data_IF_680785025848
#
_entry.id   IF_680785025848
#
_cell.length_a   1.000
_cell.length_b   1.000
_cell.length_c   1.000
_cell.angle_alpha   90.00
_cell.angle_beta   90.00
_cell.angle_gamma   90.00
#
_symmetry.space_group_name_H-M   'P 1'
#
loop_
_entity.id
_entity.type
_entity.pdbx_description
1 polymer ?
#
# COMPACT_ATOMS: atom_id res chain seq x y z
N UNK A 1 15.20 14.60 4.25
CA UNK A 1 14.30 15.19 4.33
C UNK A 1 13.01 13.78 4.53
N UNK A 2 13.05 12.50 4.25
CA UNK A 2 12.15 12.30 5.01
C UNK A 2 12.52 12.02 6.25
N UNK A 3 13.63 11.45 6.72
CA UNK A 3 14.43 11.20 8.01
C UNK A 3 14.25 12.43 9.16
N UNK A 4 14.12 13.90 8.68
CA UNK A 4 13.66 14.45 9.70
C UNK A 4 12.06 15.01 9.53
N UNK A 5 11.13 13.91 9.31
CA UNK A 5 9.61 13.96 9.44
C UNK A 5 9.32 12.77 9.83
N UNK A 6 10.24 11.07 10.48
CA UNK A 6 9.58 10.51 10.93
C UNK A 6 8.78 10.29 11.79
N UNK A 7 7.68 9.88 11.63
CA UNK A 7 7.02 9.46 13.38
C UNK A 7 7.24 9.53 14.19
N UNK A 8 6.76 9.96 15.48
CA UNK A 8 7.05 9.90 16.32
C UNK A 8 6.37 9.14 17.49
N UNK A 9 6.46 8.43 18.50
CA UNK A 9 5.90 7.66 19.16
C UNK A 9 5.68 5.87 18.43
N UNK A 10 6.52 5.70 17.18
CA UNK A 10 6.13 5.05 15.93
C UNK A 10 6.23 3.16 17.34
N UNK A 11 5.21 2.91 16.57
CA UNK A 11 4.84 1.23 16.55
C UNK A 11 6.81 0.41 16.40
N UNK A 12 6.79 -0.48 17.36
CA UNK A 12 7.97 -1.17 17.05
C UNK A 12 7.81 -2.29 16.07
N UNK A 13 9.03 -2.66 14.96
CA UNK A 13 8.59 -3.48 14.24
C UNK A 13 8.74 -4.95 14.75
N UNK A 14 9.09 -6.25 13.89
CA UNK A 14 9.68 -7.25 14.81
C UNK A 14 10.86 -7.38 14.93
N UNK A 15 11.69 -6.61 14.80
CA UNK A 15 13.22 -6.87 15.26
C UNK A 15 13.03 -6.01 16.19
N UNK A 16 12.08 -5.00 16.77
CA UNK A 16 12.21 -4.15 17.97
C UNK A 16 12.58 -2.68 17.45
N UNK A 17 12.76 -2.48 16.32
CA UNK A 17 13.51 -1.31 15.84
C UNK A 17 11.95 0.03 15.33
N UNK A 18 11.92 1.26 15.66
CA UNK A 18 11.19 2.36 15.80
C UNK A 18 11.52 3.33 14.66
N UNK A 19 10.64 4.03 13.96
CA UNK A 19 11.14 5.03 12.98
C UNK A 19 12.08 6.08 13.97
N UNK A 20 12.08 6.38 15.40
CA UNK A 20 13.07 7.11 16.09
C UNK A 20 14.14 6.89 16.33
N UNK A 21 14.69 5.15 16.58
CA UNK A 21 15.58 4.75 16.12
C UNK A 21 16.46 4.98 14.61
N UNK A 22 15.35 5.06 13.86
CA UNK A 22 16.35 5.44 12.49
C UNK A 22 16.41 7.39 12.36
N UNK A 23 15.53 7.81 12.98
CA UNK A 23 15.52 9.16 12.94
C UNK A 23 16.81 9.54 14.21
N UNK A 24 17.60 8.89 14.63
CA UNK A 24 18.56 9.42 15.70
C UNK A 24 19.42 8.42 15.06
N UNK A 25 19.84 7.58 14.44
CA UNK A 25 20.98 6.90 13.82
C UNK A 25 21.08 8.08 12.39
N UNK A 26 20.20 8.41 11.96
CA UNK A 26 20.49 9.50 10.82
C UNK A 26 20.63 10.59 11.46
N UNK A 27 20.75 11.49 12.49
CA UNK A 27 21.16 12.74 12.96
C UNK A 27 22.27 13.23 14.01
N UNK A 28 22.36 11.55 13.93
CA UNK A 28 23.64 11.15 15.13
C UNK A 28 25.00 11.02 14.49
N UNK A 29 24.46 10.30 13.27
CA UNK A 29 25.70 10.04 12.44
C UNK A 29 26.09 10.96 11.16
N UNK A 30 24.76 11.99 10.99
CA UNK A 30 24.93 13.08 10.46
C UNK A 30 25.70 14.45 10.91
N UNK A 31 26.16 14.61 11.99
CA UNK A 31 26.49 15.37 12.73
C UNK A 31 28.56 15.53 12.26
N UNK A 32 28.74 17.15 12.67
CA UNK A 32 29.90 16.81 11.86
C UNK A 32 30.77 16.98 13.79
N UNK A 33 29.97 16.77 14.63
CA UNK A 33 30.59 17.77 16.16
C UNK A 33 30.08 15.67 16.78
N UNK A 34 30.92 15.03 17.53
CA UNK A 34 31.04 14.58 18.24
C UNK A 34 29.85 14.71 19.40
N UNK A 35 28.85 13.74 19.59
CA UNK A 35 27.97 14.64 21.33
C UNK A 35 28.84 14.15 22.04
N UNK A 36 28.72 15.41 22.78
CA UNK A 36 29.79 15.89 23.93
C UNK A 36 29.51 14.59 25.53
N UNK A 37 30.09 13.63 25.33
CA UNK A 37 30.32 12.79 26.53
C UNK A 37 28.79 11.79 26.89
N UNK A 38 28.69 11.26 26.40
CA UNK A 38 28.13 9.91 26.92
C UNK A 38 28.63 8.59 27.71
N UNK A 39 29.01 8.67 28.72
CA UNK A 39 29.69 7.97 29.90
C UNK A 39 29.92 6.16 29.54
N UNK A 40 29.32 5.66 28.26
CA UNK A 40 28.62 4.10 28.35
C UNK A 40 28.79 4.00 27.23
N UNK A 41 30.35 3.47 26.77
CA UNK A 41 30.92 2.94 25.29
C UNK A 41 31.85 2.10 26.09
N UNK A 42 32.42 1.21 26.71
CA UNK A 42 33.41 0.84 26.92
C UNK A 42 33.96 0.16 26.05
N UNK A 43 34.06 -0.19 24.48
CA UNK A 43 34.95 -0.28 23.53
C UNK A 43 34.61 0.42 21.99
N UNK A 44 34.16 1.84 22.63
CA UNK A 44 34.18 2.35 21.39
C UNK A 44 35.83 3.44 21.43
N UNK A 45 36.55 2.97 20.35
CA UNK A 45 37.89 3.15 20.26
C UNK A 45 37.21 4.58 19.54
N UNK A 46 38.13 5.82 20.16
CA UNK A 46 37.76 7.25 19.55
C UNK A 46 38.03 7.61 17.79
N UNK A 47 38.69 6.44 17.07
CA UNK A 47 39.15 6.38 15.69
C UNK A 47 37.83 6.02 14.73
N UNK A 48 36.81 5.55 15.65
CA UNK A 48 35.71 4.52 14.82
C UNK A 48 34.92 5.85 14.39
N UNK A 49 34.43 6.87 15.03
CA UNK A 49 33.66 7.08 14.58
C UNK A 49 33.84 8.49 13.48
N UNK A 50 33.61 8.24 11.91
CA UNK A 50 33.43 9.03 10.90
C UNK A 50 32.41 9.62 10.65
N UNK A 51 32.44 11.53 10.97
CA UNK A 51 31.24 11.95 10.36
C UNK A 51 30.54 12.19 9.66
N UNK A 52 28.93 11.69 9.17
CA UNK A 52 28.28 11.88 7.98
C UNK A 52 28.02 9.72 7.49
N UNK A 53 29.15 9.74 7.98
CA UNK A 53 29.12 8.19 7.77
C UNK A 53 28.06 7.40 7.66
N UNK A 54 27.47 7.50 8.61
CA UNK A 54 26.06 6.79 9.30
C UNK A 54 24.99 6.84 8.05
N UNK A 55 24.39 8.30 8.00
CA UNK A 55 23.91 9.39 7.33
C UNK A 55 24.23 8.55 5.48
N UNK A 56 25.39 8.44 5.48
CA UNK A 56 25.41 7.54 4.66
C UNK A 56 25.64 6.23 3.88
N UNK A 57 25.52 5.39 5.13
CA UNK A 57 25.08 4.11 5.30
C UNK A 57 23.42 4.00 4.82
N UNK A 58 23.11 4.39 5.66
CA UNK A 58 21.31 4.67 5.67
C UNK A 58 21.20 5.05 4.12
N UNK A 59 21.63 6.02 3.65
CA UNK A 59 21.13 6.25 2.35
C UNK A 59 21.84 5.20 1.62
N UNK A 60 22.68 4.52 1.38
CA UNK A 60 23.28 3.47 0.66
C UNK A 60 22.63 2.05 0.79
N UNK A 61 22.05 1.75 2.18
CA UNK A 61 21.41 0.77 2.38
C UNK A 61 19.42 1.03 1.70
N UNK A 62 19.11 2.13 1.87
CA UNK A 62 18.21 2.67 1.29
C UNK A 62 18.07 2.15 0.26
N UNK A 63 18.92 2.83 -0.93
CA UNK A 63 19.19 2.78 -2.15
C UNK A 63 19.27 1.00 -2.56
N UNK A 64 20.23 0.82 -2.07
CA UNK A 64 20.37 -0.93 -2.27
C UNK A 64 18.88 -1.43 -2.32
N UNK A 65 18.37 -1.50 -1.26
CA UNK A 65 16.75 -1.82 -1.05
C UNK A 65 16.02 -1.38 -2.21
N UNK A 66 15.55 -0.47 -2.51
CA UNK A 66 15.00 0.49 -3.48
C UNK A 66 15.40 -0.42 -5.09
N UNK A 67 16.61 -0.23 -5.22
CA UNK A 67 17.24 -1.13 -6.14
C UNK A 67 16.87 -2.63 -6.60
N UNK A 68 16.23 -3.50 -5.83
CA UNK A 68 16.31 -4.30 -5.39
C UNK A 68 17.59 -5.08 -4.70
N UNK A 69 18.39 -4.95 -4.42
CA UNK A 69 19.48 -5.67 -3.65
C UNK A 69 19.21 -6.52 -2.20
N UNK A 70 18.19 -6.76 -2.05
CA UNK A 70 17.93 -7.31 -0.78
C UNK A 70 18.32 -9.32 -1.06
N UNK A 71 19.09 -9.88 -0.35
CA UNK A 71 19.10 -11.27 -1.11
C UNK A 71 18.13 -12.12 -0.34
N UNK A 72 17.54 -12.68 -1.65
CA UNK A 72 16.47 -13.77 -1.21
C UNK A 72 16.56 -14.55 0.10
N UNK A 73 17.55 -14.89 0.51
CA UNK A 73 17.26 -15.88 1.72
C UNK A 73 16.85 -15.21 2.73
N UNK A 74 17.23 -13.24 2.82
CA UNK A 74 17.14 -12.58 4.47
C UNK A 74 15.39 -12.47 4.02
N UNK A 75 14.77 -12.20 2.46
CA UNK A 75 13.89 -11.28 2.10
C UNK A 75 12.75 -11.42 3.35
N UNK A 76 12.04 -12.74 3.25
CA UNK A 76 10.69 -13.32 3.98
C UNK A 76 11.40 -12.67 5.39
N UNK A 77 11.79 -12.84 6.10
CA UNK A 77 12.34 -12.04 7.34
C UNK A 77 12.37 -10.63 7.58
N UNK A 78 13.57 -10.06 6.76
CA UNK A 78 13.99 -8.53 6.85
C UNK A 78 12.72 -7.99 6.14
N UNK A 79 11.56 -8.15 5.42
CA UNK A 79 10.57 -7.12 4.93
C UNK A 79 9.14 -7.99 5.93
N UNK A 80 9.76 -8.62 6.91
CA UNK A 80 8.20 -9.49 7.67
C UNK A 80 7.86 -8.30 9.04
N UNK A 81 6.69 -8.70 9.30
CA UNK A 81 5.86 -7.54 10.43
C UNK A 81 5.66 -8.40 11.34
N UNK A 82 5.75 -7.54 12.32
CA UNK A 82 4.46 -7.81 13.66
C UNK A 82 3.07 -7.66 13.41
N UNK A 83 2.49 -8.34 13.60
CA UNK A 83 0.92 -8.58 12.86
C UNK A 83 0.14 -8.08 14.49
N UNK A 84 -0.20 -7.38 14.35
CA UNK A 84 -1.80 -7.03 15.31
C UNK A 84 -2.94 -7.24 14.85
N UNK A 85 -4.04 -7.65 15.61
CA UNK A 85 -5.33 -7.86 15.73
C UNK A 85 -6.16 -6.64 15.95
N UNK A 86 -6.64 -5.70 15.61
CA UNK A 86 -7.45 -5.01 16.06
C UNK A 86 -8.24 -5.33 16.10
N UNK A 87 -9.56 -5.09 16.91
CA UNK A 87 -11.10 -5.11 17.21
C UNK A 87 -11.90 -4.27 15.79
N UNK A 88 -12.53 -4.59 15.69
CA UNK A 88 -13.57 -3.77 14.97
C UNK A 88 -15.19 -3.14 15.84
N UNK A 89 -15.48 -2.68 15.72
CA UNK A 89 -16.63 -2.66 16.45
C UNK A 89 -17.75 -3.53 15.61
N UNK A 90 -18.25 -3.97 16.92
CA UNK A 90 -19.10 -5.30 17.15
C UNK A 90 -18.69 -6.46 16.88
N UNK A 91 -17.25 -6.67 17.12
CA UNK A 91 -16.58 -7.35 17.21
C UNK A 91 -16.75 -8.54 18.33
N UNK A 92 -17.21 -10.03 18.42
CA UNK A 92 -17.78 -10.82 19.50
C UNK A 92 -16.84 -11.76 18.96
N UNK A 93 -16.85 -12.82 20.34
CA UNK A 93 -16.26 -14.38 20.38
C UNK A 93 -16.62 -14.91 19.39
N UNK A 94 -18.22 -15.25 18.62
CA UNK A 94 -18.43 -15.60 17.63
C UNK A 94 -19.28 -15.04 16.71
N UNK A 95 -18.36 -13.76 16.51
CA UNK A 95 -18.57 -12.74 15.37
C UNK A 95 -17.20 -12.23 14.97
N UNK A 96 -16.30 -12.79 14.69
CA UNK A 96 -14.32 -11.72 14.64
C UNK A 96 -14.94 -11.06 13.60
N UNK A 97 -15.04 -9.73 13.99
CA UNK A 97 -14.69 -8.51 13.07
C UNK A 97 -13.09 -8.23 13.14
N UNK A 98 -12.02 -7.93 12.84
CA UNK A 98 -10.93 -7.97 12.98
C UNK A 98 -10.36 -7.43 11.72
N UNK A 99 -9.26 -6.41 12.17
CA UNK A 99 -8.13 -5.55 11.31
C UNK A 99 -7.03 -6.13 11.61
N UNK A 100 -6.76 -6.88 10.19
CA UNK A 100 -4.72 -6.96 10.74
C UNK A 100 -3.96 -6.18 9.91
N UNK A 101 -3.43 -5.38 11.32
CA UNK A 101 -2.34 -4.54 10.81
C UNK A 101 -0.87 -4.97 11.46
N UNK A 102 -0.47 -4.97 9.87
CA UNK A 102 1.05 -5.57 9.95
C UNK A 102 1.91 -4.04 9.92
N UNK A 103 2.85 -4.27 11.19
CA UNK A 103 3.99 -2.92 11.34
C UNK A 103 5.15 -4.19 10.14
N UNK A 104 5.40 -3.63 9.32
CA UNK A 104 6.52 -3.91 8.46
C UNK A 104 7.97 -3.18 9.27
N UNK A 105 8.80 -3.84 8.61
CA UNK A 105 10.67 -3.47 8.91
C UNK A 105 10.10 -1.87 9.23
N UNK A 106 11.05 -1.02 9.63
CA UNK A 106 10.94 0.25 9.82
C UNK A 106 11.74 0.48 8.55
N UNK A 107 13.16 0.09 8.28
CA UNK A 107 13.55 0.25 7.06
C UNK A 107 13.08 0.22 5.62
N UNK A 108 12.44 -1.12 5.37
CA UNK A 108 11.55 -1.24 4.21
C UNK A 108 9.97 0.00 4.39
N UNK A 109 9.40 0.21 5.34
CA UNK A 109 8.51 1.31 5.39
C UNK A 109 9.43 2.80 5.18
N UNK A 110 10.57 3.05 5.76
CA UNK A 110 10.95 4.25 5.14
C UNK A 110 11.39 4.45 3.89
N UNK A 111 11.88 3.52 3.07
CA UNK A 111 12.50 3.02 1.77
C UNK A 111 11.01 3.53 1.12
N UNK A 112 9.65 3.05 1.93
CA UNK A 112 8.22 3.20 1.24
C UNK A 112 7.82 4.57 1.10
N UNK A 113 8.17 5.02 2.17
CA UNK A 113 7.70 6.22 2.19
C UNK A 113 8.07 7.53 1.43
N UNK A 114 9.68 7.21 0.75
CA UNK A 114 10.12 8.41 0.36
C UNK A 114 9.90 8.06 -1.39
N UNK A 115 9.80 6.67 -1.59
CA UNK A 115 8.73 6.63 -3.02
C UNK A 115 7.37 7.08 -2.86
N UNK A 116 6.61 6.25 -2.00
CA UNK A 116 5.42 7.25 -1.87
C UNK A 116 5.64 8.96 -1.98
N UNK A 117 6.43 9.49 -1.60
CA UNK A 117 6.99 10.74 -1.57
C UNK A 117 7.09 11.15 -3.47
N UNK A 118 8.18 10.26 -3.45
CA UNK A 118 8.59 11.01 -5.01
C UNK A 118 7.71 10.46 -5.99
N UNK A 119 7.20 10.01 -6.04
CA UNK A 119 5.91 9.26 -7.10
C UNK A 119 4.65 9.80 -6.67
N UNK A 120 4.51 10.77 -5.93
CA UNK A 120 3.05 11.39 -5.58
C UNK A 120 2.19 11.88 -6.78
N UNK A 121 2.90 12.82 -7.43
CA UNK A 121 2.08 13.10 -9.00
C UNK A 121 2.13 12.43 -9.59
N UNK A 122 2.32 11.26 -9.79
CA UNK A 122 2.46 10.37 -11.34
C UNK A 122 1.45 9.85 -10.45
N UNK A 123 1.64 8.76 -9.41
CA UNK A 123 0.23 8.61 -8.97
C UNK A 123 -0.71 9.52 -9.19
N UNK A 124 -0.99 10.45 -9.05
CA UNK A 124 -2.13 11.77 -8.65
C UNK A 124 -2.36 11.66 -10.43
N UNK A 125 -1.72 11.81 -11.38
CA UNK A 125 -1.57 12.14 -13.32
C UNK A 125 -2.46 10.74 -13.52
N UNK A 126 -2.42 9.21 -13.03
CA UNK A 126 -2.62 8.48 -13.68
C UNK A 126 -4.37 7.72 -13.09
N UNK A 127 -4.38 8.61 -11.48
CA UNK A 127 -5.33 8.39 -10.97
C UNK A 127 -6.65 9.16 -10.86
N UNK A 128 -6.31 9.98 -11.37
CA UNK A 128 -7.00 11.37 -11.40
C UNK A 128 -6.76 12.29 -12.25
N UNK A 129 -6.63 12.19 -13.68
CA UNK A 129 -5.54 12.79 -14.68
C UNK A 129 -6.69 14.36 -14.91
N UNK A 130 -5.29 15.28 -14.60
CA UNK A 130 -5.60 17.17 -14.42
C UNK A 130 -6.74 17.81 -15.56
N UNK A 131 -6.13 16.81 -17.20
CA UNK A 131 -6.85 17.33 -18.36
C UNK A 131 -8.59 17.58 -18.52
N UNK A 132 -9.27 17.93 -18.99
CA UNK A 132 -10.60 18.30 -18.99
C UNK A 132 -11.02 18.04 -20.67
N UNK A 133 -11.90 16.80 -21.04
CA UNK A 133 -11.94 15.89 -20.51
C UNK A 133 -10.83 14.34 -21.26
N UNK A 134 -10.23 14.28 -20.26
CA UNK A 134 -9.03 12.99 -20.61
C UNK A 134 -10.11 11.74 -20.87
N UNK A 135 -10.08 11.52 -22.04
CA UNK A 135 -10.34 10.41 -22.21
C UNK A 135 -9.70 9.10 -22.13
N UNK A 136 -10.34 7.58 -22.09
CA UNK A 136 -9.45 6.59 -21.75
C UNK A 136 -9.08 6.05 -23.23
N UNK A 137 -8.57 5.34 -23.50
CA UNK A 137 -8.58 5.10 -25.12
C UNK A 137 -9.73 3.97 -25.31
N UNK A 138 -10.49 4.79 -26.58
CA UNK A 138 -11.99 4.83 -26.40
C UNK A 138 -13.26 4.98 -26.49
N UNK A 139 -12.64 6.61 -25.76
CA UNK A 139 -12.83 7.53 -25.78
C UNK A 139 -14.62 7.65 -24.52
N UNK A 140 -14.44 6.90 -23.63
CA UNK A 140 -14.58 6.98 -22.31
C UNK A 140 -14.16 7.88 -21.64
N UNK A 141 -14.96 8.53 -20.36
CA UNK A 141 -14.39 9.21 -19.57
C UNK A 141 -13.41 8.92 -18.39
N UNK A 142 -12.65 9.42 -17.63
CA UNK A 142 -11.60 8.48 -17.04
C UNK A 142 -12.25 8.56 -15.40
N UNK A 143 -12.24 7.16 -14.99
CA UNK A 143 -12.70 6.87 -13.35
C UNK A 143 -11.46 8.01 -11.99
N UNK A 144 -11.91 8.02 -11.54
CA UNK A 144 -11.53 9.27 -10.49
C UNK A 144 -11.45 8.06 -9.08
N UNK A 145 -10.00 8.10 -8.66
CA UNK A 145 -9.45 7.21 -7.47
C UNK A 145 -9.38 8.54 -6.30
N UNK A 146 -10.20 9.18 -5.82
CA UNK A 146 -9.83 10.13 -4.90
C UNK A 146 -8.91 9.31 -3.52
N UNK A 147 -9.24 8.59 -3.01
CA UNK A 147 -8.25 7.68 -1.91
C UNK A 147 -6.79 8.15 -1.32
N UNK A 148 -6.20 8.77 -2.73
CA UNK A 148 -4.87 9.45 -2.56
C UNK A 148 -4.47 10.75 -2.44
N UNK A 149 -5.75 11.63 -2.72
CA UNK A 149 -6.09 12.86 -3.10
C UNK A 149 -5.77 13.80 -1.70
N UNK A 150 -5.74 14.86 -1.69
CA UNK A 150 -6.05 15.94 -0.56
C UNK A 150 -7.05 16.42 -0.55
N UNK A 151 -8.10 15.98 0.40
CA UNK A 151 -9.31 16.25 0.05
C UNK A 151 -10.51 15.40 -0.48
N UNK A 152 -9.54 13.85 -0.49
CA UNK A 152 -10.54 13.02 -1.50
C UNK A 152 -11.91 12.68 -1.00
N UNK A 153 -12.13 12.91 0.50
CA UNK A 153 -13.34 12.16 1.08
C UNK A 153 -13.92 13.61 0.52
N UNK A 154 -13.45 14.61 0.49
CA UNK A 154 -14.42 15.92 0.55
C UNK A 154 -14.99 15.94 -0.91
N UNK A 155 -14.17 15.54 -1.68
CA UNK A 155 -14.32 15.64 -3.21
C UNK A 155 -15.43 14.40 -4.09
N UNK A 156 -15.20 13.59 -2.98
CA UNK A 156 -16.38 12.07 -3.14
C UNK A 156 -17.99 13.01 -2.41
N UNK A 157 -17.81 12.92 -1.45
CA UNK A 157 -19.21 13.23 -1.18
C UNK A 157 -19.73 14.21 -1.62
N UNK A 158 -18.88 15.52 -2.24
CA UNK A 158 -19.41 17.04 -2.89
C UNK A 158 -19.76 16.38 -4.12
N UNK A 159 -18.91 15.65 -4.96
CA UNK A 159 -19.39 14.94 -6.14
C UNK A 159 -20.35 13.76 -6.19
N UNK A 160 -20.51 13.19 -5.13
CA UNK A 160 -22.02 12.45 -5.38
C UNK A 160 -23.50 13.08 -4.92
N UNK A 161 -23.13 14.18 -4.30
CA UNK A 161 -24.57 14.62 -3.88
C UNK A 161 -24.77 15.62 -4.91
N UNK A 162 -23.62 16.69 -5.91
CA UNK A 162 -24.10 17.19 -6.83
C UNK A 162 -24.46 16.69 -8.33
N UNK A 163 -24.20 15.30 -8.14
CA UNK A 163 -24.71 14.47 -9.54
C UNK A 163 -25.79 14.50 -9.42
N UNK A 164 -26.50 13.63 -7.76
CA UNK A 164 -27.64 13.17 -7.61
C UNK A 164 -28.18 14.32 -7.69
N UNK A 165 -28.30 15.88 -7.44
CA UNK A 165 -28.84 17.17 -7.24
C UNK A 165 -29.55 17.15 -8.83
N UNK A 166 -28.48 17.16 -9.53
CA UNK A 166 -28.23 17.43 -11.09
C UNK A 166 -28.96 16.80 -11.45
N UNK A 167 -29.35 15.30 -11.22
CA UNK A 167 -30.00 13.84 -12.03
C UNK A 167 -30.93 13.25 -11.11
N UNK A 168 -32.00 13.98 -11.17
CA UNK A 168 -32.76 13.39 -9.64
C UNK A 168 -33.48 11.87 -10.14
N UNK A 169 -33.23 11.21 -11.14
CA UNK A 169 -33.72 9.84 -11.65
C UNK A 169 -32.37 8.64 -11.28
N UNK A 170 -31.53 9.24 -11.32
CA UNK A 170 -30.10 8.88 -10.89
C UNK A 170 -29.88 7.86 -9.18
N UNK A 171 -29.19 7.20 -9.62
CA UNK A 171 -28.89 6.45 -8.30
C UNK A 171 -27.35 6.59 -7.85
N UNK A 172 -27.33 6.32 -6.38
CA UNK A 172 -25.62 5.79 -6.20
C UNK A 172 -25.60 4.29 -5.72
N UNK A 173 -24.87 2.99 -6.43
CA UNK A 173 -24.59 2.25 -6.31
C UNK A 173 -23.49 1.96 -5.42
N UNK A 174 -22.93 2.48 -4.01
CA UNK A 174 -21.79 1.57 -2.90
C UNK A 174 -21.63 0.57 -2.98
N UNK A 175 -20.88 -0.17 -3.41
CA UNK A 175 -19.83 -0.83 -3.70
C UNK A 175 -18.88 -1.44 -2.30
N UNK A 176 -19.00 -2.37 -1.45
CA UNK A 176 -17.85 -2.57 -0.95
C UNK A 176 -17.14 -3.95 -0.90
N UNK A 177 -15.66 -3.94 -1.01
CA UNK A 177 -14.87 -5.23 -1.10
C UNK A 177 -14.63 -5.73 -0.18
N UNK A 178 -15.04 -7.45 0.22
CA UNK A 178 -14.48 -8.01 0.93
C UNK A 178 -13.22 -8.20 1.40
N UNK A 179 -12.84 -7.43 2.19
CA UNK A 179 -10.86 -7.90 2.81
C UNK A 179 -10.12 -7.10 1.62
N UNK A 180 -10.57 -5.83 0.71
CA UNK A 180 -10.02 -5.25 -0.07
C UNK A 180 -8.75 -5.53 -0.14
N UNK A 181 -8.05 -4.79 0.80
CA UNK A 181 -6.22 -4.85 0.51
C UNK A 181 -5.98 -6.05 0.57
N UNK A 182 -6.38 -7.57 1.49
CA UNK A 182 -5.55 -8.37 1.30
C UNK A 182 -6.22 -9.12 0.62
N UNK A 183 -7.47 -8.98 -0.69
CA UNK A 183 -7.68 -10.31 -1.17
C UNK A 183 -7.16 -9.62 -2.71
N UNK A 184 -6.85 -8.37 -3.29
CA UNK A 184 -6.25 -7.93 -4.31
C UNK A 184 -5.36 -8.88 -4.49
N UNK A 185 -5.58 -9.52 -5.84
CA UNK A 185 -3.95 -10.22 -6.31
C UNK A 185 -2.67 -9.17 -6.55
N UNK A 186 -1.69 -9.57 -5.87
CA UNK A 186 -1.01 -8.54 -6.46
C UNK A 186 -0.35 -8.74 -8.27
N UNK A 187 -0.58 -9.04 -8.90
CA UNK A 187 -0.81 -9.35 -10.04
C UNK A 187 -1.37 -7.97 -10.42
N UNK A 188 -2.06 -7.67 -9.82
CA UNK A 188 -3.18 -6.24 -11.00
C UNK A 188 -2.52 -4.98 -10.22
N UNK A 189 -1.78 -5.10 -9.68
CA UNK A 189 -0.44 -3.82 -8.89
C UNK A 189 0.28 -3.92 -9.87
N UNK A 190 0.98 -4.66 -10.30
CA UNK A 190 2.31 -5.35 -10.82
C UNK A 190 2.35 -5.19 -12.24
N UNK A 191 1.45 -5.73 -12.85
CA UNK A 191 0.77 -5.17 -14.09
C UNK A 191 0.77 -3.53 -14.55
N UNK A 192 0.79 -2.36 -13.49
CA UNK A 192 -0.02 -1.47 -14.00
C UNK A 192 1.75 -0.75 -13.06
N UNK A 193 2.24 -1.48 -12.19
CA UNK A 193 3.87 -0.91 -11.66
C UNK A 193 4.74 -1.34 -13.23
N UNK A 194 4.64 -2.22 -13.68
CA UNK A 194 5.18 -2.75 -14.67
C UNK A 194 5.23 -1.56 -16.07
N UNK A 195 3.94 -1.24 -16.20
CA UNK A 195 3.86 -0.40 -17.50
C UNK A 195 3.96 0.84 -17.27
N UNK A 196 3.93 1.88 -16.33
CA UNK A 196 3.39 3.19 -15.81
C UNK A 196 4.16 3.89 -15.06
N UNK A 197 5.08 2.52 -14.46
CA UNK A 197 6.09 2.84 -12.59
C UNK A 197 7.72 2.18 -13.05
N UNK A 198 8.16 2.14 -14.10
CA UNK A 198 9.23 0.65 -14.55
C UNK A 198 10.44 1.03 -13.47
N UNK A 199 10.76 2.60 -13.18
CA UNK A 199 11.76 2.50 -12.09
C UNK A 199 11.17 2.52 -10.27
N UNK A 200 9.80 2.15 -10.13
CA UNK A 200 9.41 1.96 -8.97
C UNK A 200 9.25 -0.16 -8.88
N UNK A 201 9.48 -0.26 -9.83
CA UNK A 201 9.19 -2.16 -9.62
C UNK A 201 10.23 -3.03 -9.21
N UNK A 202 11.60 -2.16 -9.25
CA UNK A 202 12.50 -3.25 -8.56
C UNK A 202 12.11 -3.25 -6.89
N UNK A 203 11.69 -1.69 -6.55
CA UNK A 203 11.17 -1.49 -5.08
C UNK A 203 9.72 -2.61 -4.64
N UNK A 204 8.99 -2.23 -5.42
CA UNK A 204 7.51 -3.39 -5.34
C UNK A 204 7.80 -4.49 -5.35
N UNK A 205 8.82 -5.13 -6.35
CA UNK A 205 9.26 -6.66 -6.88
C UNK A 205 10.21 -7.15 -5.26
N UNK A 206 10.48 -6.67 -4.72
CA UNK A 206 11.46 -6.93 -3.20
C UNK A 206 10.29 -6.90 -2.09
N UNK A 207 9.06 -5.99 -2.40
CA UNK A 207 8.30 -6.21 -1.62
C UNK A 207 7.32 -6.95 -1.34
N UNK A 208 7.01 -7.09 -2.66
CA UNK A 208 5.67 -8.15 -2.83
C UNK A 208 5.83 -9.04 -4.00
N UNK A 209 6.81 -9.65 -4.55
CA UNK A 209 6.95 -10.88 -5.58
C UNK A 209 6.93 -11.50 -5.29
N UNK A 210 7.35 -12.04 -3.88
CA UNK A 210 7.15 -13.49 -2.73
C UNK A 210 7.05 -13.48 -1.48
N UNK A 211 6.37 -14.16 -0.68
CA UNK A 211 5.85 -13.82 0.86
C UNK A 211 6.33 -13.75 1.70
N UNK A 212 6.07 -12.94 2.14
CA UNK A 212 7.13 -12.28 3.79
C UNK A 212 6.30 -12.83 5.04
N UNK A 213 7.20 -13.04 6.08
CA UNK A 213 6.68 -13.85 7.24
C UNK A 213 6.00 -12.50 8.40
N UNK A 214 4.59 -12.85 8.67
CA UNK A 214 4.02 -11.70 9.57
C UNK A 214 3.97 -12.84 11.25
N UNK A 215 4.56 -12.21 12.06
CA UNK A 215 4.78 -12.24 13.20
C UNK A 215 3.37 -12.04 14.15
N UNK A 216 3.04 -12.89 14.84
CA UNK A 216 1.79 -12.62 15.64
C UNK A 216 1.99 -13.38 17.55
N UNK A 217 1.35 -12.68 18.66
CA UNK A 217 1.36 -13.43 19.79
C UNK A 217 0.44 -13.86 20.29
N UNK A 218 0.73 -14.83 20.54
CA UNK A 218 -0.66 -16.47 20.90
C UNK A 218 -0.93 -15.87 22.17
N UNK A 219 -2.38 -15.81 23.02
CA UNK A 219 -2.50 -15.91 24.40
C UNK A 219 -1.56 -16.44 25.29
N UNK A 220 -1.23 -17.28 25.27
CA UNK A 220 -0.54 -18.29 25.83
C UNK A 220 1.01 -17.78 25.99
N UNK A 221 1.20 -16.25 25.09
CA UNK A 221 2.92 -15.81 25.27
C UNK A 221 3.39 -16.41 24.05
N UNK A 222 3.35 -17.45 23.55
CA UNK A 222 3.93 -17.76 21.76
C UNK A 222 3.76 -17.37 20.62
N UNK A 223 4.26 -17.55 20.34
CA UNK A 223 4.78 -16.45 18.90
C UNK A 223 4.16 -18.02 17.68
N UNK A 224 3.31 -17.30 16.62
CA UNK A 224 3.34 -18.04 15.14
C UNK A 224 3.30 -16.81 14.11
N UNK A 225 3.34 -17.54 13.08
CA UNK A 225 3.45 -16.71 11.63
C UNK A 225 3.13 -17.05 11.19
N UNK A 226 2.20 -15.93 10.62
CA UNK A 226 1.72 -16.58 9.03
C UNK A 226 2.09 -15.77 7.77
N UNK A 227 2.04 -15.59 6.57
CA UNK A 227 2.57 -15.49 5.32
C UNK A 227 1.73 -14.50 4.42
N UNK A 228 2.52 -13.35 4.17
CA UNK A 228 1.74 -12.46 3.67
C UNK A 228 1.85 -12.65 2.01
N UNK A 229 0.91 -13.66 1.36
CA UNK A 229 0.94 -14.01 0.17
C UNK A 229 -0.13 -12.96 -0.77
N UNK A 230 -0.89 -12.58 -0.76
CA UNK A 230 -1.77 -11.50 -1.43
C UNK A 230 -1.87 -10.38 -1.00
N UNK A 231 -2.52 -9.28 -1.51
CA UNK A 231 -2.96 -7.87 -1.21
C UNK A 231 -1.64 -7.10 -0.98
N UNK A 232 -1.55 -5.81 -0.32
CA UNK A 232 -1.10 -5.25 0.06
C UNK A 232 -0.95 -5.23 2.24
N UNK A 233 -0.29 -5.38 2.75
CA UNK A 233 0.26 -5.53 4.28
C UNK A 233 -0.31 -3.96 5.11
N UNK A 234 -1.90 -3.90 5.11
CA UNK A 234 -2.10 -2.86 6.02
C UNK A 234 -1.20 -2.54 6.96
N UNK A 235 -0.63 -1.46 6.81
CA UNK A 235 0.32 -0.62 7.47
C UNK A 235 1.60 -0.33 6.66
N UNK A 236 1.33 -0.37 5.66
CA UNK A 236 3.19 -0.03 4.25
C UNK A 236 2.58 1.11 4.03
N UNK A 237 3.57 1.98 3.76
CA UNK A 237 3.29 3.39 3.29
C UNK A 237 3.13 3.53 2.01
N UNK A 238 3.24 2.62 1.31
CA UNK A 238 3.11 2.14 -0.40
C UNK A 238 1.92 1.89 -0.44
N UNK A 239 1.55 0.90 0.49
CA UNK A 239 0.16 -0.20 0.08
C UNK A 239 -1.32 0.81 0.09
N UNK A 240 -1.40 1.91 0.52
CA UNK A 240 -2.47 2.27 -0.28
C UNK A 240 -2.45 2.70 -1.57
N UNK A 241 -1.26 3.51 -2.15
CA UNK A 241 -1.11 3.19 -3.28
C UNK A 241 -0.72 2.13 -4.42
N UNK A 242 -0.43 1.17 -3.99
CA UNK A 242 -0.30 0.07 -5.16
C UNK A 242 -1.53 -0.62 -4.97
N UNK A 243 -2.72 -0.32 -3.70
CA UNK A 243 -4.06 -1.23 -3.86
C UNK A 243 -4.91 -0.47 -4.70
N UNK A 244 -4.56 1.30 -4.87
CA UNK A 244 -5.35 1.69 -5.87
C UNK A 244 -4.82 2.05 -7.31
N UNK A 245 -3.63 1.50 -7.56
CA UNK A 245 -2.95 1.25 -8.78
C UNK A 245 -3.84 -0.24 -9.09
N UNK A 246 -3.82 -1.41 -8.17
CA UNK A 246 -4.51 -2.80 -8.93
C UNK A 246 -5.75 -2.69 -9.06
N UNK A 247 -6.44 -1.87 -8.16
CA UNK A 247 -7.96 -1.26 -8.63
C UNK A 247 -8.07 -0.61 -10.11
N UNK A 248 -7.59 0.45 -10.10
CA UNK A 248 -7.73 1.36 -11.53
C UNK A 248 -7.84 0.67 -12.31
N UNK A 249 -7.16 -0.62 -12.95
CA UNK A 249 -7.90 -1.05 -14.18
C UNK A 249 -9.28 -1.78 -14.88
N UNK A 250 -10.12 -2.08 -13.32
CA UNK A 250 -11.16 -2.49 -12.89
C UNK A 250 -11.94 -1.15 -13.08
N UNK A 251 -11.80 -0.12 -12.64
CA UNK A 251 -12.67 1.14 -12.66
C UNK A 251 -12.66 1.88 -14.16
N UNK A 252 -11.18 1.60 -15.17
CA UNK A 252 -11.50 2.22 -16.17
C UNK A 252 -12.10 1.39 -17.10
N UNK A 253 -12.66 -0.41 -17.15
CA UNK A 253 -13.55 -0.92 -17.48
C UNK A 253 -14.69 -0.29 -17.45
N UNK A 254 -15.13 -0.28 -15.58
CA UNK A 254 -16.37 -0.35 -15.58
C UNK A 254 -16.94 1.28 -15.66
N UNK A 255 -15.85 2.63 -16.16
CA UNK A 255 -16.27 3.96 -16.48
C UNK A 255 -16.62 3.57 -18.04
N UNK A 256 -16.04 2.49 -18.77
CA UNK A 256 -16.16 2.44 -20.16
C UNK A 256 -17.70 1.46 -20.64
N UNK A 257 -17.75 0.72 -19.72
CA UNK A 257 -18.90 0.51 -19.71
C UNK A 257 -20.27 1.49 -19.65
N UNK A 258 -20.22 2.05 -18.27
CA UNK A 258 -20.71 3.25 -17.99
C UNK A 258 -21.32 4.29 -18.93
N UNK A 259 -20.34 4.48 -19.82
CA UNK A 259 -19.41 5.40 -20.23
C UNK A 259 -20.10 6.88 -20.28
N UNK A 260 -20.70 8.38 -20.85
CA UNK A 260 -20.98 9.25 -20.58
C UNK A 260 -22.47 9.22 -19.67
N UNK A 261 -23.03 7.99 -19.66
CA UNK A 261 -24.28 7.80 -18.93
C UNK A 261 -24.25 8.12 -17.15
N UNK A 262 -23.07 7.94 -17.36
CA UNK A 262 -23.05 8.08 -15.48
C UNK A 262 -21.02 7.97 -15.45
N UNK A 263 -21.13 8.04 -13.82
CA UNK A 263 -20.18 8.38 -13.26
C UNK A 263 -19.46 7.11 -12.55
N UNK A 264 -18.08 7.27 -12.54
CA UNK A 264 -17.34 5.67 -11.45
C UNK A 264 -16.70 6.91 -10.58
N UNK A 265 -16.87 6.74 -9.33
CA UNK A 265 -15.86 7.42 -8.35
C UNK A 265 -15.54 5.76 -7.16
N UNK A 266 -14.14 6.41 -6.84
CA UNK A 266 -14.06 5.78 -5.78
C UNK A 266 -12.97 6.15 -5.07
N UNK A 267 -12.71 5.73 -3.26
CA UNK A 267 -12.28 6.32 -2.66
C UNK A 267 -11.72 5.01 -1.75
N UNK A 268 -10.40 4.68 -2.05
CA UNK A 268 -9.42 3.47 -1.93
C UNK A 268 -10.40 2.15 -2.21
N UNK A 269 -11.19 1.74 -1.51
CA UNK A 269 -11.75 0.37 -1.33
C UNK A 269 -13.28 0.76 -1.81
N UNK A 270 -13.58 1.68 -1.40
CA UNK A 270 -15.29 2.44 -1.38
C UNK A 270 -15.50 2.73 -3.02
N UNK A 271 -16.29 2.41 -3.83
CA UNK A 271 -16.56 1.89 -5.24
C UNK A 271 -17.94 2.77 -4.94
N UNK A 272 -18.33 3.85 -5.93
CA UNK A 272 -19.31 4.35 -6.28
C UNK A 272 -19.12 4.55 -7.87
N UNK A 273 -20.95 3.55 -8.04
CA UNK A 273 -21.25 3.96 -9.41
C UNK A 273 -22.39 5.20 -9.43
N UNK A 274 -22.62 5.90 -9.81
CA UNK A 274 -23.78 7.13 -9.98
C UNK A 274 -23.85 7.07 -11.53
N UNK A 275 -25.51 6.39 -11.79
CA UNK A 275 -25.99 6.86 -12.83
C UNK A 275 -27.27 6.14 -13.01
N UNK A 276 -28.44 6.19 -14.14
CA UNK A 276 -29.92 5.84 -13.73
C UNK A 276 -29.82 4.43 -13.27
N UNK A 277 -30.65 4.00 -12.96
CA UNK A 277 -30.67 2.41 -11.99
C UNK A 277 -30.37 1.18 -13.29
N UNK A 278 -31.01 1.55 -14.17
CA UNK A 278 -30.63 0.35 -15.58
C UNK A 278 -29.14 0.66 -16.01
N UNK A 279 -28.43 1.22 -15.86
CA UNK A 279 -27.03 1.66 -16.24
C UNK A 279 -26.36 1.06 -14.72
N UNK A 280 -26.72 1.22 -13.63
CA UNK A 280 -26.33 0.35 -12.21
C UNK A 280 -26.49 -0.90 -12.32
N UNK A 281 -27.40 -1.19 -12.59
CA UNK A 281 -27.66 -2.93 -12.41
C UNK A 281 -26.77 -3.29 -13.71
N UNK A 282 -26.56 -2.96 -14.83
CA UNK A 282 -25.58 -3.44 -15.96
C UNK A 282 -24.41 -3.75 -15.05
N UNK A 283 -23.91 -2.70 -14.80
CA UNK A 283 -22.30 -1.96 -14.25
C UNK A 283 -22.28 -3.40 -12.72
N UNK A 284 -23.40 -3.73 -12.13
CA UNK A 284 -23.05 -4.53 -10.68
C UNK A 284 -23.29 -6.06 -11.98
N UNK A 285 -24.19 -6.23 -12.50
CA UNK A 285 -24.56 -7.64 -12.75
C UNK A 285 -22.39 -7.86 -13.69
N UNK A 286 -21.78 -6.98 -14.75
CA UNK A 286 -20.51 -7.48 -15.03
C UNK A 286 -19.61 -7.41 -13.72
N UNK A 287 -19.53 -6.91 -12.60
CA UNK A 287 -18.49 -6.85 -11.82
C UNK A 287 -19.11 -8.14 -11.02
N UNK A 288 -19.92 -8.40 -11.14
CA UNK A 288 -20.16 -10.37 -10.32
C UNK A 288 -20.31 -11.33 -11.27
N UNK A 289 -20.16 -11.07 -12.82
CA UNK A 289 -19.83 -11.73 -13.64
C UNK A 289 -18.44 -12.26 -13.51
N UNK A 290 -17.12 -11.02 -13.51
CA UNK A 290 -15.96 -11.26 -13.45
C UNK A 290 -15.40 -11.70 -12.11
N UNK A 291 -16.48 -11.89 -10.82
CA UNK A 291 -15.68 -12.60 -9.58
C UNK A 291 -15.87 -14.36 -9.45
N UNK A 292 -15.32 -14.90 -10.29
CA UNK A 292 -15.53 -16.70 -10.43
C UNK A 292 -14.12 -16.55 -9.53
N UNK A 293 -14.69 -18.14 -9.03
CA UNK A 293 -13.21 -18.21 -7.68
C UNK A 293 -12.35 -18.78 -8.25
N UNK A 294 -11.31 -18.48 -7.87
CA UNK A 294 -9.74 -19.61 -8.39
C UNK A 294 -9.79 -20.05 -7.65
N UNK A 295 -9.39 -22.03 -7.51
CA UNK A 295 -9.29 -22.62 -6.62
C UNK A 295 -7.88 -22.74 -6.45
N UNK A 296 -7.51 -22.49 -5.30
CA UNK A 296 -5.92 -22.70 -5.12
C UNK A 296 -5.63 -23.80 -4.78
N UNK A 297 -4.56 -24.33 -6.04
CA UNK A 297 -3.87 -25.94 -6.08
C UNK A 297 -2.58 -25.76 -5.26
N UNK A 298 -2.39 -26.32 -4.66
CA UNK A 298 -0.81 -26.82 -3.72
C UNK A 298 -0.13 -27.16 -4.66
N UNK A 299 1.40 -26.41 -4.02
CA UNK A 299 2.68 -27.66 -3.95
C UNK A 299 3.75 -26.89 -5.13
N UNK A 300 4.89 -26.35 -4.49
CA UNK A 300 5.76 -26.47 -5.45
C UNK A 300 6.93 -25.74 -4.35
N UNK A 301 8.27 -26.52 -4.11
CA UNK A 301 9.48 -25.97 -3.04
C UNK A 301 10.15 -24.86 -3.39
N UNK A 302 9.87 -24.04 -4.20
CA UNK A 302 10.09 -22.43 -4.57
C UNK A 302 8.90 -21.69 -4.34
N UNK A 303 9.54 -20.19 -3.64
CA UNK A 303 8.88 -19.53 -3.12
C UNK A 303 7.38 -18.94 -4.08
N UNK A 304 6.13 -18.95 -3.98
CA UNK A 304 5.09 -18.55 -4.81
C UNK A 304 5.71 -17.45 -5.51
N UNK A 305 5.05 -17.54 -6.93
CA UNK A 305 5.45 -16.05 -7.31
C UNK A 305 4.26 -15.29 -7.52
N UNK A 306 3.81 -14.53 -6.24
CA UNK A 306 2.62 -13.92 -6.02
C UNK A 306 2.89 -13.41 -7.27
N UNK A 307 3.28 -12.75 -8.51
CA UNK A 307 2.65 -12.42 -9.99
C UNK A 307 2.14 -13.14 -10.93
N UNK A 308 2.01 -14.07 -10.12
CA UNK A 308 1.68 -15.37 -11.25
C UNK A 308 0.25 -15.88 -10.85
N UNK A 309 -1.21 -16.11 -11.57
CA UNK A 309 -2.34 -16.58 -10.70
C UNK A 309 -1.51 -18.20 -10.77
N UNK A 310 -2.18 -18.52 -9.34
CA UNK A 310 -2.23 -19.35 -8.65
C UNK A 310 -3.65 -20.45 -9.31
#
# INVERSE_FOLDING_TARGET
IVFSRLPRRSAADHAGWRYEHVGWAYRYLSSSSRPSSSPEDPGATPSTFIPGRGADALYGLASLLFSGGLPPEVRPWFLGGRLIALRKDGDTPTSRKIRPIAIGSVLARVVSMVAARQFRERFSDLLTPPSSPPTQEGGAPWPTQCGLTSSGLEVLTHSVTALLEAHPDWVDAAVDFRNAFNALHRREFFSVVESSFPDLLPWVSTMYSCPTELFYRLDDSTSATIESRCGTRQGCPLGAQLFALGLHPLLCRLQALVGDRGVVISYADDLHIIAPPSVVSEALLALTATASPTTLSGGTSTPPDCRSSL
#
